data_IF_527710027308
#
_entry.id   IF_527710027308
#
_cell.length_a   1.000
_cell.length_b   1.000
_cell.length_c   1.000
_cell.angle_alpha   90.00
_cell.angle_beta   90.00
_cell.angle_gamma   90.00
#
_symmetry.space_group_name_H-M   'P 1'
#
loop_
_entity.id
_entity.type
_entity.pdbx_description
1 polymer ?
#
# COMPACT_ATOMS: atom_id res chain seq x y z
N UNK A 1 16.74 -1.17 -12.57
CA UNK A 1 16.41 0.06 -11.26
C UNK A 1 16.12 1.27 -11.24
N UNK A 2 15.16 1.91 -10.69
CA UNK A 2 14.89 3.22 -11.50
C UNK A 2 15.90 4.90 -10.62
N UNK A 3 16.53 4.19 -9.97
CA UNK A 3 17.70 5.22 -9.37
C UNK A 3 19.31 4.67 -10.28
N UNK A 4 19.46 3.29 -10.50
CA UNK A 4 20.82 2.90 -11.00
C UNK A 4 20.70 2.58 -12.50
N UNK A 5 19.56 2.45 -12.96
CA UNK A 5 19.32 1.93 -14.46
C UNK A 5 20.05 0.68 -14.61
N UNK A 6 20.83 -0.04 -13.29
CA UNK A 6 21.16 -1.44 -13.67
C UNK A 6 20.28 -2.63 -13.70
N UNK A 7 20.06 -3.84 -13.81
CA UNK A 7 19.54 -4.82 -13.68
C UNK A 7 20.09 -5.64 -12.48
N UNK A 8 19.44 -5.93 -11.37
CA UNK A 8 20.20 -6.10 -9.99
C UNK A 8 19.01 -7.21 -9.48
N UNK A 9 19.24 -8.46 -8.22
CA UNK A 9 18.29 -9.53 -7.82
C UNK A 9 18.68 -8.82 -6.41
N UNK A 10 17.68 -8.88 -5.66
CA UNK A 10 17.55 -8.05 -4.52
C UNK A 10 17.35 -9.43 -3.31
N UNK A 11 18.42 -9.48 -2.90
CA UNK A 11 17.86 -10.72 -1.45
C UNK A 11 18.32 -10.35 -0.14
N UNK A 12 17.47 -10.83 0.88
CA UNK A 12 17.33 -10.95 2.72
C UNK A 12 17.14 -9.26 2.88
N UNK A 13 17.69 -8.31 3.82
CA UNK A 13 17.38 -7.26 3.78
C UNK A 13 17.21 -6.31 3.08
N UNK A 14 17.67 -6.45 2.16
CA UNK A 14 18.36 -5.71 0.78
C UNK A 14 16.66 -5.53 0.02
N UNK A 15 15.84 -6.35 0.08
CA UNK A 15 14.43 -6.46 -0.19
C UNK A 15 13.51 -5.58 0.54
N UNK A 16 13.92 -5.89 1.20
CA UNK A 16 12.58 -4.94 2.33
C UNK A 16 13.30 -3.68 2.16
N UNK A 17 14.35 -3.34 2.38
CA UNK A 17 14.60 -1.71 2.29
C UNK A 17 14.34 -1.39 1.32
N UNK A 18 14.48 -2.20 -0.30
CA UNK A 18 13.86 -1.32 -1.74
C UNK A 18 12.33 -1.04 -2.03
N UNK A 19 11.75 -2.35 -1.19
CA UNK A 19 10.31 -2.24 -0.99
C UNK A 19 9.83 -0.91 -0.30
N UNK A 20 10.41 -0.86 0.68
CA UNK A 20 10.31 0.10 1.67
C UNK A 20 10.44 2.06 0.77
N UNK A 21 11.64 2.24 0.41
CA UNK A 21 11.93 3.21 -0.17
C UNK A 21 11.14 3.60 -1.57
N UNK A 22 10.84 2.50 -2.46
CA UNK A 22 9.35 2.39 -3.60
C UNK A 22 8.14 3.04 -2.97
N UNK A 23 7.61 2.26 -1.36
CA UNK A 23 6.54 2.54 -1.15
C UNK A 23 6.45 4.16 -0.47
N UNK A 24 7.69 4.60 -0.35
CA UNK A 24 7.93 6.14 0.55
C UNK A 24 7.22 7.25 -1.04
N UNK A 25 8.51 6.79 -1.78
CA UNK A 25 8.25 7.11 -3.15
C UNK A 25 7.12 7.78 -3.33
N UNK A 26 6.39 6.43 -3.83
CA UNK A 26 4.75 6.62 -4.05
C UNK A 26 4.28 7.83 -3.54
N UNK A 27 4.17 7.07 -2.02
CA UNK A 27 3.29 8.46 -1.01
C UNK A 27 3.46 9.68 -0.96
N UNK A 28 4.99 9.93 -1.06
CA UNK A 28 5.64 11.35 -1.14
C UNK A 28 4.94 11.84 -2.75
N UNK A 29 4.92 11.48 -3.91
CA UNK A 29 4.09 11.83 -4.73
C UNK A 29 2.60 12.13 -5.02
N UNK A 30 2.16 11.06 -3.97
CA UNK A 30 0.59 11.15 -3.66
C UNK A 30 -0.13 10.49 -4.73
N UNK A 31 0.68 9.31 -5.74
CA UNK A 31 0.08 8.63 -6.61
C UNK A 31 -1.23 7.43 -5.88
N UNK A 32 -2.19 7.46 -6.80
CA UNK A 32 -3.22 6.49 -6.31
C UNK A 32 -3.05 5.09 -5.52
N UNK A 33 -2.02 4.82 -6.28
CA UNK A 33 -1.35 3.54 -5.34
C UNK A 33 -0.61 3.62 -4.59
N UNK A 34 0.19 4.67 -4.10
CA UNK A 34 0.23 5.50 -2.85
C UNK A 34 -0.30 5.87 -1.53
N UNK A 35 -0.63 6.51 -2.39
CA UNK A 35 -2.75 6.89 -1.51
C UNK A 35 -3.23 5.56 -0.75
N UNK A 36 -3.39 4.68 -1.49
CA UNK A 36 -4.01 3.39 -1.42
C UNK A 36 -3.17 2.47 -0.15
N UNK A 37 -1.57 2.43 -0.23
CA UNK A 37 -0.95 2.11 1.12
C UNK A 37 -1.07 2.91 1.86
N UNK A 38 -0.81 4.00 1.86
CA UNK A 38 -1.27 5.24 3.27
C UNK A 38 -2.32 4.79 3.97
N UNK A 39 -3.37 4.67 3.49
CA UNK A 39 -4.72 4.16 3.65
C UNK A 39 -4.66 2.88 4.48
N UNK A 40 -3.79 2.15 4.10
CA UNK A 40 -3.93 0.60 4.33
C UNK A 40 -5.41 -0.16 3.16
N UNK A 41 -5.37 0.44 2.29
CA UNK A 41 -6.67 0.04 1.12
C UNK A 41 -5.72 -1.04 0.15
N UNK A 42 -6.49 -1.80 0.02
CA UNK A 42 -6.44 -2.94 -1.09
C UNK A 42 -6.05 -2.09 -2.26
N UNK A 43 -4.96 -2.62 -2.83
CA UNK A 43 -3.77 -1.73 -4.08
C UNK A 43 -4.54 -2.10 -5.43
N UNK A 44 -5.13 -3.36 -5.58
CA UNK A 44 -5.58 -3.31 -6.90
C UNK A 44 -6.40 -3.49 -7.70
N UNK A 45 -7.14 -2.65 -7.52
CA UNK A 45 -8.42 -1.88 -7.85
C UNK A 45 -9.40 -2.97 -6.80
N UNK A 46 -9.41 -3.87 -6.55
CA UNK A 46 -10.69 -4.66 -5.46
C UNK A 46 -11.76 -3.91 -5.08
N UNK A 47 -12.64 -4.20 -5.41
CA UNK A 47 -13.96 -3.69 -4.76
C UNK A 47 -13.65 -3.72 -2.89
N UNK A 48 -13.91 -2.48 -2.44
CA UNK A 48 -13.70 -2.27 -1.04
C UNK A 48 -15.39 -2.34 -0.01
N UNK A 49 -16.12 -2.51 -1.08
CA UNK A 49 -17.55 -2.66 -0.29
C UNK A 49 -17.28 -4.45 0.74
N UNK A 50 -16.47 -5.31 -0.31
CA UNK A 50 -16.93 -6.61 0.33
C UNK A 50 -15.68 -7.82 0.65
N UNK A 51 -14.67 -6.83 -0.18
CA UNK A 51 -13.64 -7.62 0.09
C UNK A 51 -12.83 -7.09 0.77
N UNK A 52 -11.71 -7.99 1.64
CA UNK A 52 -10.89 -7.73 2.10
C UNK A 52 -11.12 -7.27 3.79
N UNK A 53 -12.43 -7.37 3.81
CA UNK A 53 -12.67 -7.68 5.65
C UNK A 53 -12.56 -8.87 6.14
N UNK A 54 -11.91 -8.96 7.53
CA UNK A 54 -11.35 -9.94 8.07
C UNK A 54 -12.63 -10.13 9.68
N UNK A 55 -13.28 -10.95 9.99
CA UNK A 55 -13.57 -10.96 11.22
C UNK A 55 -16.03 -10.62 11.08
N UNK A 56 -16.08 -10.86 12.11
CA UNK A 56 -18.27 -10.34 12.02
C UNK A 56 -17.92 -9.07 11.87
N UNK A 57 -18.79 -9.14 10.98
CA UNK A 57 -19.61 -7.35 10.53
C UNK A 57 -19.52 -6.64 11.70
N UNK A 58 -18.74 -5.55 11.58
CA UNK A 58 -19.07 -4.71 12.31
C UNK A 58 -20.11 -3.61 11.62
N UNK A 59 -21.02 -3.29 12.90
CA UNK A 59 -21.95 -2.18 12.67
C UNK A 59 -20.75 -0.66 12.12
N UNK A 60 -21.53 -0.15 11.63
CA UNK A 60 -21.26 1.60 11.26
C UNK A 60 -21.42 1.95 12.28
N UNK A 61 -20.37 2.70 13.59
CA UNK A 61 -20.44 3.92 14.23
C UNK A 61 -20.27 4.70 13.99
N UNK A 62 -21.76 6.05 13.78
CA UNK A 62 -22.23 7.05 12.72
C UNK A 62 -21.35 7.95 14.37
N UNK A 63 -20.80 9.04 14.25
CA UNK A 63 -20.30 10.74 14.95
C UNK A 63 -22.05 11.05 15.26
N UNK A 64 -21.91 11.01 16.73
CA UNK A 64 -22.99 11.44 16.72
C UNK A 64 -23.20 13.43 16.85
N UNK A 65 -24.04 13.60 16.17
CA UNK A 65 -24.16 15.12 15.99
C UNK A 65 -24.65 15.91 17.38
#
# INVERSE_FOLDING_TARGET
DIKDGKFSQATSNNLDTKVREDLERMKKIRVHRGLRHYWNLRVRGQHTKTTGRRGRTVGVSKKKA
#
